data_IF_896730974479
#
_entry.id   IF_896730974479
#
_cell.length_a   1.000
_cell.length_b   1.000
_cell.length_c   1.000
_cell.angle_alpha   90.00
_cell.angle_beta   90.00
_cell.angle_gamma   90.00
#
_symmetry.space_group_name_H-M   'P 1'
#
loop_
_entity.id
_entity.type
_entity.pdbx_description
1 polymer ?
#
# COMPACT_ATOMS: atom_id res chain seq x y z
N UNK A 1 4.17 -4.56 17.04
CA UNK A 1 4.77 -3.39 16.56
C UNK A 1 3.64 -3.37 15.72
N UNK A 2 3.39 -1.95 15.25
CA UNK A 2 2.82 -1.41 14.33
C UNK A 2 3.30 -1.53 12.99
N UNK A 3 2.54 -1.39 12.17
CA UNK A 3 3.01 -1.87 10.46
C UNK A 3 3.95 -0.85 10.41
N UNK A 4 3.92 0.54 10.57
CA UNK A 4 4.86 1.47 10.04
C UNK A 4 6.38 1.31 10.96
N UNK A 5 6.26 0.76 12.29
CA UNK A 5 7.36 0.40 12.98
C UNK A 5 8.17 -1.09 12.49
N UNK A 6 7.59 -1.85 11.80
CA UNK A 6 7.50 -3.37 11.01
C UNK A 6 8.60 -2.89 9.49
N UNK A 7 7.36 -1.71 9.02
CA UNK A 7 8.47 -1.50 7.43
C UNK A 7 8.98 -0.94 7.62
N UNK A 8 9.20 0.22 8.68
CA UNK A 8 10.49 0.71 9.27
C UNK A 8 11.83 -0.30 9.61
N UNK A 9 11.85 -1.56 10.31
CA UNK A 9 12.51 -2.29 10.43
C UNK A 9 12.70 -3.00 9.47
N UNK A 10 12.11 -3.31 8.46
CA UNK A 10 12.91 -4.14 7.19
C UNK A 10 13.30 -3.09 6.26
N UNK A 11 13.12 -1.45 6.18
CA UNK A 11 13.38 -0.53 5.40
C UNK A 11 14.75 -0.30 5.61
N UNK A 12 15.08 -0.35 7.11
CA UNK A 12 16.77 -0.80 7.55
C UNK A 12 17.71 -1.45 7.00
N UNK A 13 17.39 -2.48 6.62
CA UNK A 13 17.93 -3.62 6.30
C UNK A 13 18.29 -3.62 4.84
N UNK A 14 17.83 -3.04 3.95
CA UNK A 14 17.99 -1.90 2.49
C UNK A 14 18.56 -1.20 2.17
N UNK A 15 19.50 -0.62 1.39
CA UNK A 15 20.14 0.35 0.87
C UNK A 15 19.15 1.45 0.72
N UNK A 16 19.31 2.83 1.00
CA UNK A 16 18.15 3.95 0.77
C UNK A 16 17.96 4.70 -0.40
N UNK A 17 16.87 4.31 -0.66
CA UNK A 17 16.74 4.76 -2.49
C UNK A 17 16.89 3.87 -2.86
N UNK A 18 16.79 2.60 -2.85
CA UNK A 18 16.68 1.33 -3.40
C UNK A 18 15.22 1.22 -4.27
N UNK A 19 14.86 -0.22 -4.63
CA UNK A 19 13.36 -0.27 -5.11
C UNK A 19 12.82 -0.58 -4.06
N UNK A 20 12.92 -1.82 -2.47
CA UNK A 20 12.21 -1.99 -1.91
C UNK A 20 11.95 -1.04 -0.49
N UNK A 21 12.99 -0.62 -0.69
CA UNK A 21 13.18 1.05 0.63
C UNK A 21 12.02 2.02 -0.20
N UNK A 22 12.17 1.94 -1.41
CA UNK A 22 10.34 2.96 -1.60
C UNK A 22 9.56 1.80 -1.91
N UNK A 23 9.05 0.93 -1.63
CA UNK A 23 7.63 0.33 -1.61
C UNK A 23 7.41 0.34 -0.21
N UNK A 24 8.41 0.26 1.11
CA UNK A 24 7.88 0.98 2.21
C UNK A 24 7.64 1.84 2.46
N UNK A 25 7.62 2.90 2.00
CA UNK A 25 7.84 4.55 1.69
C UNK A 25 6.37 4.24 1.31
N UNK A 26 6.06 3.75 0.20
CA UNK A 26 4.51 4.03 -0.46
C UNK A 26 3.67 3.54 0.66
N UNK A 27 4.08 2.06 1.12
CA UNK A 27 3.34 1.51 2.07
C UNK A 27 3.13 1.74 3.52
N UNK A 28 4.19 2.96 3.70
CA UNK A 28 4.01 3.87 5.26
C UNK A 28 3.18 4.61 4.88
N UNK A 29 2.58 5.17 3.93
CA UNK A 29 2.21 6.52 3.39
C UNK A 29 0.93 5.57 3.25
N UNK A 30 0.50 4.72 2.76
CA UNK A 30 -0.85 3.81 2.83
C UNK A 30 -1.22 3.80 4.37
N UNK A 31 -0.04 2.92 5.17
CA UNK A 31 -0.60 3.20 6.54
C UNK A 31 -0.87 4.25 7.43
N UNK A 32 -0.56 5.40 7.03
CA UNK A 32 -1.35 6.80 7.52
C UNK A 32 -2.00 7.34 6.73
N UNK A 33 -2.69 7.44 5.80
CA UNK A 33 -3.85 7.27 5.27
C UNK A 33 -4.79 6.97 5.56
N UNK A 34 -4.58 5.34 5.78
CA UNK A 34 -5.85 4.53 5.77
C UNK A 34 -5.63 3.46 6.93
N UNK A 35 -5.81 3.90 8.02
CA UNK A 35 -5.44 2.87 9.50
C UNK A 35 -6.02 1.18 8.92
N UNK A 36 -7.00 1.20 8.36
CA UNK A 36 -7.54 -0.30 8.61
C UNK A 36 -6.88 -1.26 7.42
N UNK A 37 -6.25 -0.48 6.56
CA UNK A 37 -4.97 -1.04 5.71
C UNK A 37 -3.20 -0.86 6.52
N UNK A 38 -3.29 -0.65 7.60
CA UNK A 38 -2.41 -0.42 8.57
C UNK A 38 -2.24 -1.95 9.02
N UNK A 39 -3.58 -2.33 9.49
CA UNK A 39 -4.00 -3.33 10.89
C UNK A 39 -3.84 -4.62 9.30
N UNK A 40 -3.89 -4.63 8.37
CA UNK A 40 -3.48 -6.06 7.58
C UNK A 40 -2.00 -5.89 7.09
N UNK A 41 -1.70 -4.86 6.65
CA UNK A 41 0.02 -4.88 6.42
C UNK A 41 0.38 -5.13 7.61
N UNK A 42 0.38 -5.15 9.05
CA UNK A 42 0.49 -5.33 10.41
C UNK A 42 0.87 -6.79 10.55
N UNK A 43 -0.28 -7.19 10.33
CA UNK A 43 -0.40 -8.98 10.12
C UNK A 43 0.31 -9.84 8.99
N UNK A 44 0.71 -9.31 7.73
CA UNK A 44 0.75 -9.54 6.87
C UNK A 44 2.69 -9.73 6.54
N UNK A 45 3.11 -8.84 7.58
CA UNK A 45 4.39 -8.61 7.44
C UNK A 45 5.26 -9.15 8.54
N UNK A 46 4.31 -10.29 9.41
CA UNK A 46 5.03 -11.13 10.37
C UNK A 46 5.42 -12.87 9.36
N UNK A 47 4.65 -13.07 8.36
CA UNK A 47 4.96 -13.80 7.01
C UNK A 47 6.27 -12.98 6.00
N UNK A 48 7.50 -13.72 6.23
CA UNK A 48 8.59 -13.27 5.12
C UNK A 48 8.24 -13.51 3.64
N UNK A 49 7.63 -13.92 3.12
CA UNK A 49 6.59 -14.43 1.78
C UNK A 49 6.21 -12.83 1.40
N UNK A 50 5.55 -12.05 2.81
CA UNK A 50 4.79 -10.54 2.08
C UNK A 50 5.87 -9.36 2.81
N UNK A 51 6.80 -9.77 2.22
CA UNK A 51 7.89 -8.97 2.75
C UNK A 51 8.24 -7.49 2.21
N UNK A 52 8.77 -6.80 2.95
CA UNK A 52 9.37 -5.44 0.73
C UNK A 52 9.75 -5.62 0.05
N UNK A 53 10.65 -6.98 0.29
CA UNK A 53 11.83 -7.10 -1.08
C UNK A 53 10.80 -7.59 -1.91
N UNK A 54 9.57 -9.00 -1.53
CA UNK A 54 9.14 -10.02 -2.45
C UNK A 54 7.45 -8.78 -2.55
N UNK A 55 7.40 -8.00 -2.09
CA UNK A 55 6.46 -6.52 -2.85
C UNK A 55 6.84 -6.08 -3.97
N UNK A 56 8.15 -5.84 -3.83
CA UNK A 56 9.04 -4.74 -4.83
C UNK A 56 9.12 -5.76 -6.20
N UNK A 57 9.17 -7.02 -5.95
CA UNK A 57 9.09 -7.91 -6.60
C UNK A 57 8.09 -7.95 -7.50
N UNK A 58 6.76 -7.46 -7.11
CA UNK A 58 5.43 -7.69 -7.93
C UNK A 58 5.41 -6.25 -8.97
N UNK A 59 5.99 -5.58 -8.61
CA UNK A 59 6.24 -4.38 -9.03
C UNK A 59 7.10 -4.22 -10.24
N UNK A 60 8.28 -4.49 -9.59
CA UNK A 60 9.27 -5.23 -10.66
C UNK A 60 8.76 -6.26 -11.83
N UNK A 61 8.18 -7.21 -11.89
CA UNK A 61 7.35 -8.12 -12.79
C UNK A 61 6.45 -7.21 -13.56
N UNK A 62 5.47 -6.25 -12.86
CA UNK A 62 4.68 -5.75 -14.00
C UNK A 62 5.58 -4.31 -14.17
N UNK A 63 6.86 -4.07 -13.88
CA UNK A 63 7.27 -3.13 -14.68
C UNK A 63 8.37 -3.61 -16.05
N UNK A 64 8.56 -4.99 -15.99
CA UNK A 64 9.51 -5.75 -16.95
C UNK A 64 8.18 -6.09 -18.09
N UNK A 65 7.00 -6.39 -17.75
CA UNK A 65 5.74 -6.98 -18.76
C UNK A 65 5.73 -5.40 -19.60
N UNK A 66 5.79 -4.93 -19.40
CA UNK A 66 5.39 -3.24 -20.19
C UNK A 66 6.57 -2.42 -20.03
N UNK A 67 8.17 -3.32 -20.56
CA UNK A 67 9.17 -2.59 -21.41
C UNK A 67 9.13 -2.77 -22.50
N UNK A 68 9.82 -1.21 -22.99
CA UNK A 68 9.73 -0.70 -24.18
C UNK A 68 11.33 -0.75 -24.04
N UNK A 69 12.03 -1.32 -25.26
CA UNK A 69 13.41 -2.06 -25.09
C UNK A 69 14.20 -1.60 -24.00
N UNK A 70 15.06 -1.19 -23.63
CA UNK A 70 15.14 -1.03 -21.82
C UNK A 70 15.09 -0.52 -21.05
N UNK A 71 13.98 0.36 -21.20
CA UNK A 71 12.83 1.03 -20.15
C UNK A 71 11.85 0.51 -19.89
N UNK A 72 11.67 0.29 -18.55
CA UNK A 72 10.17 0.90 -18.13
C UNK A 72 9.76 1.60 -17.17
N UNK A 73 8.58 2.36 -16.94
CA UNK A 73 8.03 2.90 -15.64
C UNK A 73 7.26 2.88 -15.59
N UNK A 74 7.05 2.74 -14.04
CA UNK A 74 5.31 2.38 -13.02
C UNK A 74 5.29 3.49 -12.37
N UNK A 75 4.18 3.87 -12.48
CA UNK A 75 3.72 5.23 -12.01
C UNK A 75 2.94 5.07 -10.40
N UNK A 76 3.05 6.03 -9.48
CA UNK A 76 2.86 5.91 -8.18
C UNK A 76 2.02 5.05 -8.20
N UNK A 77 0.54 5.53 -8.71
CA UNK A 77 -0.83 5.17 -9.12
C UNK A 77 -0.65 3.16 -9.51
N UNK A 78 -0.03 2.94 -10.32
CA UNK A 78 0.55 1.64 -10.94
C UNK A 78 1.11 0.87 -9.60
N UNK A 79 2.12 1.38 -8.50
CA UNK A 79 2.55 0.77 -7.51
C UNK A 79 1.40 0.62 -6.40
N UNK A 80 0.85 1.72 -6.32
CA UNK A 80 -0.24 1.74 -5.33
C UNK A 80 -1.04 0.50 -5.40
N UNK A 81 -1.55 0.11 -7.06
CA UNK A 81 -2.74 -0.62 -7.30
C UNK A 81 -2.06 -2.16 -6.84
N UNK A 82 -0.69 -2.14 -7.08
CA UNK A 82 0.00 -3.30 -7.43
C UNK A 82 0.26 -3.90 -6.10
N UNK A 83 0.91 -3.14 -4.92
CA UNK A 83 0.57 -3.23 -3.94
C UNK A 83 -0.40 -3.30 -2.79
N UNK A 84 -1.53 -3.01 -3.43
CA UNK A 84 -2.68 -3.39 -2.79
C UNK A 84 -3.27 -4.76 -2.73
N UNK A 85 -3.12 -4.88 -4.05
CA UNK A 85 -3.35 -6.68 -4.88
C UNK A 85 -2.74 -7.71 -3.83
N UNK A 86 -1.23 -6.86 -3.88
CA UNK A 86 -0.21 -8.22 -2.81
C UNK A 86 -0.62 -8.23 -1.72
N UNK A 87 -0.95 -7.79 -1.01
CA UNK A 87 -1.32 -6.77 0.72
C UNK A 87 -2.91 -7.38 0.41
N UNK A 88 -3.65 -7.46 -0.23
CA UNK A 88 -5.40 -7.64 -0.05
C UNK A 88 -5.70 -6.60 0.49
N UNK A 89 -5.38 -5.25 0.02
CA UNK A 89 -5.68 -4.57 1.23
C UNK A 89 -7.27 -3.54 -0.40
N UNK A 90 -7.79 -3.34 0.43
CA UNK A 90 -9.04 -2.67 -0.45
C UNK A 90 -8.66 -1.46 -1.42
N UNK A 91 -9.47 -0.56 -2.22
CA UNK A 91 -8.93 0.42 -2.88
C UNK A 91 -9.26 1.53 -2.20
N UNK A 92 -8.45 2.38 -3.02
CA UNK A 92 -8.07 3.98 -2.48
C UNK A 92 -8.94 4.44 -2.44
N UNK A 93 -9.37 5.30 -1.12
CA UNK A 93 -10.82 6.03 -0.77
C UNK A 93 -11.57 5.10 -1.06
N UNK A 94 -11.82 3.78 -0.80
CA UNK A 94 -12.82 3.05 -0.65
C UNK A 94 -12.98 2.46 0.89
N UNK A 95 -12.36 3.03 1.64
CA UNK A 95 -12.20 2.98 3.16
C UNK A 95 -13.28 2.43 3.51
N UNK A 96 -12.65 1.40 4.51
CA UNK A 96 -14.44 -0.08 4.71
C UNK A 96 -14.83 0.14 4.61
N UNK A 97 -16.44 0.07 4.16
CA UNK A 97 -17.79 0.27 4.15
C UNK A 97 -18.06 0.52 5.75
N UNK A 98 -17.98 1.87 6.12
CA UNK A 98 -18.61 1.51 7.50
C UNK A 98 -19.77 1.54 7.26
N UNK A 99 -20.66 0.55 8.17
CA UNK A 99 -22.24 0.12 8.73
C UNK A 99 -22.67 1.24 8.95
N UNK A 100 -23.35 1.63 8.04
CA UNK A 100 -23.89 3.19 8.14
C UNK A 100 -23.40 4.81 7.69
N UNK A 101 -23.88 4.83 6.16
CA UNK A 101 -23.88 6.12 5.71
C UNK A 101 -24.88 6.13 6.24
N UNK A 102 -25.38 6.85 7.02
CA UNK A 102 -26.71 7.69 7.20
C UNK A 102 -26.95 8.81 6.95
N UNK A 103 -27.77 8.36 5.17
CA UNK A 103 -27.50 9.99 4.53
C UNK A 103 -28.63 10.96 5.15
N UNK A 104 -27.32 11.90 6.10
CA UNK A 104 -28.42 12.98 6.91
C UNK A 104 -28.63 14.00 6.02
N UNK A 105 -29.79 13.82 4.80
CA UNK A 105 -30.37 14.57 4.43
C UNK A 105 -30.49 16.09 4.99
N UNK A 106 -29.59 17.42 4.63
CA UNK A 106 -29.35 18.72 4.66
C UNK A 106 -30.61 19.36 4.74
N UNK A 107 -31.46 18.98 4.37
CA UNK A 107 -32.91 19.30 4.46
C UNK A 107 -33.83 19.21 5.41
N UNK A 108 -33.16 18.48 6.22
CA UNK A 108 -33.87 17.85 7.74
C UNK A 108 -33.43 19.37 8.45
N UNK A 109 -31.94 19.83 8.36
CA UNK A 109 -31.52 20.81 9.58
C UNK A 109 -32.28 22.43 9.49
N UNK A 110 -32.76 22.65 8.05
CA UNK A 110 -33.01 24.26 7.29
C UNK A 110 -34.75 24.31 7.84
N UNK A 111 -35.67 23.63 8.45
CA UNK A 111 -37.22 23.40 8.97
C UNK A 111 -36.79 25.00 9.62
#
# INVERSE_FOLDING_TARGET
MSAIEKLGAQQSQVPARSAPWMVAEQLMDICRREPECAELIAQDLDNPDMSIVEAEKQIKAFADSHRTGKFSCVTPSEADRILREFYGLPEAGMGAEAPGVIGLDLADFLG
#
